data_IF_993485441075
#
_entry.id   IF_993485441075
#
_cell.length_a   1.000
_cell.length_b   1.000
_cell.length_c   1.000
_cell.angle_alpha   90.00
_cell.angle_beta   90.00
_cell.angle_gamma   90.00
#
_symmetry.space_group_name_H-M   'P 1'
#
loop_
_entity.id
_entity.type
_entity.pdbx_description
1 polymer ?
#
# COMPACT_ATOMS: atom_id res chain seq x y z
N UNK A 1 -15.45 8.37 2.03
CA UNK A 1 -14.87 8.89 0.33
C UNK A 1 -14.22 7.96 -0.01
N UNK A 2 -15.08 6.79 -1.17
CA UNK A 2 -14.49 6.30 -1.77
C UNK A 2 -13.34 7.19 -2.81
N UNK A 3 -12.28 7.17 -2.43
CA UNK A 3 -11.29 7.71 -3.43
C UNK A 3 -10.17 6.12 -4.68
N UNK A 4 -10.79 6.90 -5.69
CA UNK A 4 -10.16 5.66 -6.86
C UNK A 4 -8.84 6.04 -6.72
N UNK A 5 -8.42 5.22 -6.75
CA UNK A 5 -6.88 4.97 -7.38
C UNK A 5 -6.87 5.27 -9.53
N UNK A 6 -6.57 6.30 -9.62
CA UNK A 6 -6.33 6.55 -11.64
C UNK A 6 -4.42 5.83 -11.88
N UNK A 7 -4.83 4.94 -12.55
CA UNK A 7 -3.37 5.01 -12.82
C UNK A 7 -2.85 6.13 -13.87
N UNK A 8 -1.68 6.25 -13.79
CA UNK A 8 -1.05 7.09 -14.80
C UNK A 8 -1.27 7.71 -15.88
N UNK A 9 -1.64 6.13 -16.71
CA UNK A 9 -2.31 6.57 -18.26
C UNK A 9 -3.64 6.87 -18.39
N UNK A 10 -4.57 7.01 -17.11
CA UNK A 10 -6.22 7.12 -16.97
C UNK A 10 -5.56 8.91 -17.02
N UNK A 11 -4.55 9.53 -16.04
CA UNK A 11 -4.46 10.64 -15.55
C UNK A 11 -4.05 11.44 -16.63
N UNK A 12 -2.84 10.48 -17.71
CA UNK A 12 -2.56 11.62 -18.56
C UNK A 12 -3.43 11.69 -19.83
N UNK A 13 -4.54 10.68 -19.87
CA UNK A 13 -5.54 10.78 -21.26
C UNK A 13 -6.03 11.78 -20.74
N UNK A 14 -6.68 11.72 -19.45
CA UNK A 14 -7.58 12.78 -19.06
C UNK A 14 -6.85 14.41 -18.96
N UNK A 15 -5.48 14.46 -18.50
CA UNK A 15 -5.35 15.66 -18.80
C UNK A 15 -4.51 16.18 -19.87
N UNK A 16 -4.40 15.30 -20.84
CA UNK A 16 -3.99 15.40 -22.15
C UNK A 16 -4.97 16.49 -22.89
N UNK A 17 -6.68 16.47 -23.11
CA UNK A 17 -7.20 17.61 -23.55
C UNK A 17 -7.26 18.85 -22.84
N UNK A 18 -7.08 18.88 -21.49
CA UNK A 18 -6.69 20.09 -20.67
C UNK A 18 -5.18 20.57 -21.43
N UNK A 19 -4.02 19.63 -21.55
CA UNK A 19 -2.98 19.97 -22.21
C UNK A 19 -3.04 21.07 -23.15
N UNK A 20 -3.73 20.17 -24.25
CA UNK A 20 -4.10 20.76 -25.44
C UNK A 20 -4.61 21.99 -25.78
N UNK A 21 -5.71 22.30 -24.93
CA UNK A 21 -6.90 23.60 -24.58
C UNK A 21 -5.79 24.83 -24.28
N UNK A 22 -4.60 24.11 -22.89
CA UNK A 22 -3.90 25.55 -22.20
C UNK A 22 -2.77 25.49 -23.92
N UNK A 23 -2.36 25.01 -24.37
CA UNK A 23 -1.50 25.21 -25.64
C UNK A 23 -1.55 26.38 -26.35
N UNK A 24 -3.43 25.72 -26.67
CA UNK A 24 -3.96 26.52 -27.65
C UNK A 24 -3.94 27.49 -27.42
N UNK A 25 -4.43 27.86 -26.62
CA UNK A 25 -4.71 29.02 -25.92
C UNK A 25 -3.52 30.44 -25.50
N UNK A 26 -2.34 29.63 -24.75
CA UNK A 26 -0.78 30.14 -24.62
C UNK A 26 -0.37 30.65 -25.69
N UNK A 27 -0.83 30.57 -27.05
CA UNK A 27 -0.19 30.26 -28.49
C UNK A 27 1.40 29.19 -28.60
N UNK A 28 1.56 28.38 -27.56
CA UNK A 28 2.56 27.61 -27.81
C UNK A 28 2.28 26.20 -28.70
N UNK A 29 3.37 25.93 -29.29
CA UNK A 29 3.31 24.85 -30.37
C UNK A 29 3.24 23.67 -29.54
N UNK A 30 2.61 22.36 -30.00
CA UNK A 30 2.10 20.86 -29.95
C UNK A 30 3.14 20.42 -29.29
N UNK A 31 4.40 20.28 -29.86
CA UNK A 31 5.72 19.88 -29.98
C UNK A 31 6.34 20.31 -28.55
N UNK A 32 5.73 21.19 -27.61
CA UNK A 32 6.64 21.73 -26.80
C UNK A 32 6.53 20.52 -25.55
N UNK A 33 7.74 20.82 -24.42
CA UNK A 33 7.77 19.10 -23.56
C UNK A 33 6.39 19.96 -22.53
N UNK A 34 6.29 18.54 -21.97
CA UNK A 34 4.79 19.18 -21.17
C UNK A 34 5.33 19.92 -19.48
N UNK A 35 6.74 19.38 -19.34
CA UNK A 35 7.67 19.85 -18.07
C UNK A 35 7.22 21.50 -18.21
N UNK A 36 7.36 21.99 -19.91
CA UNK A 36 7.13 23.53 -19.55
C UNK A 36 6.31 24.03 -18.71
N UNK A 37 4.50 23.48 -19.06
CA UNK A 37 3.65 23.74 -18.95
C UNK A 37 2.96 23.83 -17.25
N UNK A 38 4.20 22.80 -16.55
CA UNK A 38 4.42 22.50 -15.39
C UNK A 38 4.88 23.72 -14.56
N UNK A 39 5.79 23.89 -15.33
CA UNK A 39 6.77 25.47 -14.64
C UNK A 39 6.39 26.60 -14.74
N UNK A 40 5.45 26.81 -16.32
CA UNK A 40 5.10 28.07 -16.55
C UNK A 40 3.81 28.62 -16.46
N UNK A 41 2.97 27.76 -16.22
CA UNK A 41 0.91 27.52 -16.35
C UNK A 41 0.92 26.80 -14.83
N UNK A 42 1.38 26.42 -14.33
CA UNK A 42 0.88 25.98 -12.43
C UNK A 42 -0.15 24.62 -13.04
N UNK A 43 0.11 23.96 -14.48
CA UNK A 43 -0.89 22.98 -14.37
C UNK A 43 -0.21 21.59 -13.91
N UNK A 44 -0.81 21.18 -12.79
CA UNK A 44 0.24 20.11 -11.77
C UNK A 44 -0.25 18.69 -12.66
N UNK A 45 1.24 18.23 -12.65
CA UNK A 45 0.25 16.91 -13.12
C UNK A 45 -0.33 16.12 -12.53
N UNK A 46 -1.62 15.43 -12.93
CA UNK A 46 -2.55 15.33 -12.08
C UNK A 46 -2.09 14.06 -11.15
N UNK A 47 -1.62 12.66 -12.06
CA UNK A 47 -0.66 12.07 -11.20
C UNK A 47 -0.39 12.42 -9.73
N UNK A 48 0.71 12.59 -10.43
CA UNK A 48 1.75 13.28 -9.11
C UNK A 48 0.73 13.96 -7.72
N UNK A 49 -0.02 15.01 -8.26
CA UNK A 49 -0.84 15.57 -7.65
C UNK A 49 -2.13 14.43 -6.65
N UNK A 50 -2.53 13.61 -7.34
CA UNK A 50 -2.92 12.22 -6.44
C UNK A 50 -2.17 11.99 -5.29
N UNK A 51 -1.38 11.06 -5.87
CA UNK A 51 -0.71 10.23 -5.16
C UNK A 51 0.17 11.46 -4.09
N UNK A 52 0.58 12.68 -4.02
CA UNK A 52 0.71 13.46 -3.17
C UNK A 52 -0.13 13.59 -2.05
N UNK A 53 -1.62 13.91 -2.60
CA UNK A 53 -2.65 14.03 -1.91
C UNK A 53 -2.89 12.56 -0.85
N UNK A 54 -3.06 11.71 -1.64
CA UNK A 54 -2.83 10.46 -0.66
C UNK A 54 -1.69 9.95 0.22
N UNK A 55 -0.95 10.21 0.17
CA UNK A 55 -0.02 10.14 1.33
C UNK A 55 -0.16 11.08 2.22
N UNK A 56 -0.53 12.53 1.51
CA UNK A 56 -0.78 13.51 3.21
C UNK A 56 -1.86 12.87 3.99
N UNK A 57 -3.12 12.65 3.18
CA UNK A 57 -3.92 12.01 3.77
C UNK A 57 -4.03 10.71 4.72
N UNK A 58 -3.20 9.68 4.26
CA UNK A 58 -2.35 8.63 5.46
C UNK A 58 -1.62 9.55 6.52
N UNK A 59 -0.80 10.02 5.88
CA UNK A 59 -0.09 10.77 7.08
C UNK A 59 -1.12 11.81 8.31
N UNK A 60 -2.04 11.93 7.65
CA UNK A 60 -2.80 12.39 8.60
C UNK A 60 -3.54 11.72 9.48
N UNK A 61 -4.21 10.40 8.51
CA UNK A 61 -5.10 9.40 9.29
C UNK A 61 -4.13 8.97 10.72
N UNK A 62 -2.68 8.80 10.62
CA UNK A 62 -1.87 8.12 11.03
C UNK A 62 -1.62 9.12 12.39
N UNK A 63 -1.60 10.49 12.12
CA UNK A 63 -1.36 11.36 13.29
C UNK A 63 -2.78 12.00 13.77
N UNK A 64 -3.90 11.41 13.53
CA UNK A 64 -5.02 12.32 13.73
C UNK A 64 -5.43 11.49 15.20
N UNK A 65 -7.03 12.43 15.46
CA UNK A 65 -7.08 12.12 17.01
C UNK A 65 -7.38 10.52 17.27
N UNK A 66 -7.81 10.11 18.52
CA UNK A 66 -7.18 8.76 19.01
C UNK A 66 -8.96 7.76 18.72
N UNK A 67 -9.96 8.06 18.15
CA UNK A 67 -11.22 7.49 17.73
C UNK A 67 -10.56 7.22 15.96
N UNK A 68 -9.87 7.81 15.15
CA UNK A 68 -9.73 7.64 13.71
C UNK A 68 -8.01 7.39 13.84
N UNK A 69 -7.16 7.31 14.94
CA UNK A 69 -6.00 6.50 15.19
C UNK A 69 -6.68 5.13 15.27
N UNK A 70 -7.47 5.06 15.71
CA UNK A 70 -7.84 3.69 16.45
C UNK A 70 -8.53 3.24 15.29
N UNK A 71 -9.47 3.33 14.20
CA UNK A 71 -10.35 3.23 13.30
C UNK A 71 -8.76 2.50 11.92
N UNK A 72 -8.20 3.56 11.98
CA UNK A 72 -7.06 3.59 11.22
C UNK A 72 -6.11 2.13 11.58
N UNK A 73 -5.61 1.86 12.69
CA UNK A 73 -5.28 1.17 13.52
C UNK A 73 -5.63 -0.81 13.00
N UNK A 74 -7.32 -0.76 13.05
CA UNK A 74 -7.97 -1.33 12.69
C UNK A 74 -8.01 -1.98 11.21
N UNK A 75 -7.78 -1.02 10.33
CA UNK A 75 -8.21 -1.50 9.00
C UNK A 75 -6.58 -1.85 8.80
N UNK A 76 -5.53 -1.70 9.62
CA UNK A 76 -4.00 -2.12 9.19
C UNK A 76 -4.31 -3.40 9.85
N UNK A 77 -4.47 -3.85 11.08
CA UNK A 77 -5.11 -5.19 11.22
C UNK A 77 -5.46 -5.97 10.58
N UNK A 78 -6.54 -5.79 9.75
CA UNK A 78 -7.22 -6.39 8.83
C UNK A 78 -6.37 -6.62 7.75
N UNK A 79 -5.61 -6.01 7.16
CA UNK A 79 -5.04 -5.72 5.69
C UNK A 79 -4.18 -7.18 6.65
N UNK A 80 -3.42 -6.61 7.42
CA UNK A 80 -2.23 -7.79 8.03
C UNK A 80 -3.02 -9.17 7.83
N UNK A 81 -4.41 -9.39 8.71
CA UNK A 81 -4.81 -10.42 8.75
C UNK A 81 -4.95 -11.28 7.16
N UNK A 82 -5.72 -10.18 6.44
CA UNK A 82 -6.45 -10.62 5.04
C UNK A 82 -5.17 -10.97 3.99
N UNK A 83 -3.67 -10.60 4.38
CA UNK A 83 -2.56 -10.54 3.82
C UNK A 83 -1.50 -11.75 3.97
N UNK A 84 -1.91 -12.19 5.30
CA UNK A 84 -0.78 -12.84 6.02
C UNK A 84 0.41 -12.63 6.64
N UNK A 85 0.37 -10.83 6.80
CA UNK A 85 1.41 -10.43 7.09
C UNK A 85 1.74 -10.07 8.55
N UNK A 86 3.18 -10.81 8.69
CA UNK A 86 3.48 -11.11 10.24
C UNK A 86 3.95 -9.90 10.67
N UNK A 87 4.36 -8.71 9.86
CA UNK A 87 4.77 -7.69 10.39
C UNK A 87 3.59 -6.44 10.57
N UNK A 88 4.00 -5.36 10.98
CA UNK A 88 2.86 -4.08 10.37
C UNK A 88 3.08 -3.81 8.86
N UNK A 89 2.01 -3.45 8.07
CA UNK A 89 1.98 -3.16 6.97
C UNK A 89 3.04 -2.10 6.65
N UNK A 90 3.13 -0.99 7.72
CA UNK A 90 3.72 0.25 7.59
C UNK A 90 4.88 -0.25 7.39
N UNK A 91 5.82 -1.47 7.30
CA UNK A 91 7.01 -1.69 7.81
C UNK A 91 7.68 -2.56 6.54
N UNK A 92 6.38 -2.94 5.91
CA UNK A 92 6.69 -3.78 4.51
C UNK A 92 7.58 -3.09 3.57
N UNK A 93 8.68 -3.59 2.95
CA UNK A 93 9.83 -2.97 2.35
C UNK A 93 9.10 -3.65 0.92
N UNK A 94 8.80 -5.16 0.45
CA UNK A 94 8.04 -5.34 -1.02
C UNK A 94 7.12 -5.45 -0.69
N UNK A 95 6.05 -5.24 -2.07
CA UNK A 95 4.15 -6.06 -2.20
C UNK A 95 4.26 -6.60 -3.04
N UNK A 96 5.58 -7.32 -3.84
CA UNK A 96 5.38 -7.87 -4.92
C UNK A 96 4.55 -8.97 -4.91
N UNK A 97 4.42 -9.93 -3.52
CA UNK A 97 3.78 -10.91 -3.11
C UNK A 97 2.39 -10.66 -3.40
N UNK A 98 1.85 -9.24 -2.91
CA UNK A 98 0.50 -9.12 -2.50
C UNK A 98 -0.33 -8.42 -3.40
N UNK A 99 0.80 -7.42 -4.44
CA UNK A 99 0.22 -6.28 -5.50
C UNK A 99 -0.76 -6.81 -6.06
N UNK A 100 -0.85 -8.57 -6.25
CA UNK A 100 -1.90 -8.51 -7.19
C UNK A 100 -3.00 -9.01 -6.47
N UNK A 101 -2.91 -8.79 -5.49
CA UNK A 101 -4.51 -9.39 -4.78
C UNK A 101 -5.82 -8.59 -5.25
N UNK A 102 -6.88 -8.59 -4.87
CA UNK A 102 -8.32 -7.87 -5.18
C UNK A 102 -7.93 -6.79 -3.73
N UNK A 103 -7.42 -7.27 -2.95
CA UNK A 103 -7.49 -5.84 -1.32
C UNK A 103 -6.94 -4.35 -2.22
N UNK A 104 -5.70 -5.00 -2.86
CA UNK A 104 -5.07 -3.88 -2.88
C UNK A 104 -5.48 -3.11 -4.43
N UNK A 105 -6.55 -3.24 -5.10
CA UNK A 105 -7.36 -2.83 -5.89
C UNK A 105 -8.64 -1.89 -5.42
N UNK A 106 -8.92 -2.73 -4.13
CA UNK A 106 -10.43 -2.02 -3.88
C UNK A 106 -10.09 -1.49 -2.37
N UNK A 107 -9.09 -2.05 -1.62
CA UNK A 107 -9.11 -1.06 -0.52
C UNK A 107 -7.91 0.19 -0.88
N UNK A 108 -8.31 1.43 -0.36
CA UNK A 108 -7.33 2.93 0.09
C UNK A 108 -6.47 2.94 0.40
N UNK A 109 -6.05 2.08 1.51
CA UNK A 109 -5.14 2.24 2.38
C UNK A 109 -4.31 1.03 1.93
N UNK A 110 -4.46 0.01 1.50
CA UNK A 110 -3.48 -1.11 0.99
C UNK A 110 -3.08 -0.48 -0.43
N UNK A 111 -3.46 0.32 -1.46
CA UNK A 111 -3.08 1.06 -2.86
C UNK A 111 -2.13 1.60 -2.35
N UNK A 112 -2.32 2.44 -1.55
CA UNK A 112 -1.87 3.56 -0.88
C UNK A 112 -0.20 3.42 -0.55
N UNK A 113 -0.23 2.10 0.24
CA UNK A 113 0.67 1.44 1.25
C UNK A 113 1.80 1.09 -0.14
N UNK A 114 0.78 0.38 -1.13
CA UNK A 114 1.73 -0.12 -2.20
C UNK A 114 2.61 0.80 -3.12
N UNK A 115 2.12 1.85 -3.35
CA UNK A 115 2.38 3.02 -4.42
C UNK A 115 3.51 4.06 -3.15
N UNK A 116 3.50 3.95 -2.43
CA UNK A 116 4.53 4.33 -1.10
C UNK A 116 5.98 3.75 -1.16
N UNK A 117 5.74 2.82 -1.76
CA UNK A 117 7.33 1.83 -1.71
C UNK A 117 8.16 2.44 -2.76
N UNK A 118 7.52 3.01 -4.27
CA UNK A 118 7.71 3.43 -5.39
C UNK A 118 8.31 4.96 -5.48
N UNK A 119 8.67 5.45 -3.85
CA UNK A 119 8.99 6.76 -3.36
C UNK A 119 9.75 6.51 -2.27
N UNK A 120 10.97 7.31 -1.87
CA UNK A 120 12.00 7.82 -1.14
C UNK A 120 11.27 7.19 0.22
N UNK A 121 10.00 7.76 0.67
CA UNK A 121 9.44 7.98 1.82
C UNK A 121 9.39 6.68 2.38
N UNK A 122 9.76 6.77 3.99
CA UNK A 122 9.08 5.35 4.59
C UNK A 122 8.83 5.87 5.95
N UNK A 123 7.43 5.36 6.39
CA UNK A 123 6.89 5.39 7.71
C UNK A 123 7.45 4.78 8.65
N UNK A 124 7.81 5.41 9.70
CA UNK A 124 8.36 4.64 10.87
C UNK A 124 7.47 4.94 11.74
N UNK A 125 7.42 3.59 12.76
CA UNK A 125 6.49 3.90 14.07
C UNK A 125 7.42 4.47 15.16
N UNK A 126 6.79 5.64 15.94
CA UNK A 126 7.40 5.81 17.16
C UNK A 126 7.24 5.27 18.20
N UNK A 127 7.76 4.92 18.98
CA UNK A 127 8.07 3.28 19.93
C UNK A 127 7.14 4.37 21.12
N UNK A 128 6.80 5.15 21.26
CA UNK A 128 6.00 5.51 22.45
C UNK A 128 4.60 5.70 22.70
N UNK A 129 4.20 5.16 20.93
CA UNK A 129 2.79 4.24 21.46
C UNK A 129 2.23 3.11 22.24
N UNK A 130 1.27 3.34 23.10
CA UNK A 130 0.52 2.16 23.67
C UNK A 130 -0.02 0.97 22.82
N UNK A 131 -0.01 0.85 21.44
CA UNK A 131 -0.23 0.10 20.80
C UNK A 131 0.31 -1.27 21.10
N UNK A 132 0.01 -2.09 21.03
CA UNK A 132 1.05 -3.29 21.12
C UNK A 132 2.02 -3.34 19.43
N UNK A 133 2.58 -3.80 19.32
CA UNK A 133 2.88 -3.92 18.13
C UNK A 133 2.50 -5.03 17.07
N UNK A 134 2.35 -3.88 16.16
CA UNK A 134 1.37 -5.47 15.34
C UNK A 134 2.16 -6.37 14.14
N UNK A 135 2.51 -7.01 15.39
CA UNK A 135 3.51 -8.13 15.09
C UNK A 135 2.77 -9.20 15.75
N UNK A 136 2.82 -10.49 14.75
CA UNK A 136 1.89 -11.40 15.71
C UNK A 136 2.97 -12.07 16.27
N UNK A 137 2.79 -12.47 17.90
CA UNK A 137 3.92 -12.75 18.89
C UNK A 137 4.45 -14.23 17.93
N UNK A 138 6.17 -14.77 18.51
CA UNK A 138 6.57 -15.84 18.72
C UNK A 138 6.70 -16.59 17.09
N UNK A 139 7.24 -15.86 16.14
CA UNK A 139 6.98 -16.03 14.94
C UNK A 139 8.65 -15.92 14.41
N UNK A 140 9.42 -16.57 13.66
CA UNK A 140 10.60 -16.10 13.26
C UNK A 140 10.86 -16.43 11.65
N UNK A 141 9.90 -17.41 10.71
CA UNK A 141 10.40 -17.62 9.29
C UNK A 141 8.90 -17.21 8.50
N UNK A 142 8.05 -16.13 8.31
CA UNK A 142 6.87 -16.33 7.69
C UNK A 142 6.84 -17.36 6.80
N UNK A 143 5.88 -17.49 6.24
CA UNK A 143 5.32 -18.59 5.81
C UNK A 143 5.30 -18.66 3.59
N UNK A 144 4.99 -17.22 4.16
CA UNK A 144 5.00 -16.44 2.44
C UNK A 144 6.73 -16.53 1.93
N UNK A 145 7.33 -16.78 2.53
CA UNK A 145 8.81 -16.60 2.45
C UNK A 145 9.64 -18.14 2.28
N UNK A 146 8.38 -19.30 2.94
CA UNK A 146 8.78 -20.59 2.69
C UNK A 146 8.11 -21.05 0.99
N UNK A 147 7.15 -20.61 0.89
CA UNK A 147 6.39 -21.33 -0.41
C UNK A 147 6.98 -20.27 -1.48
N UNK A 148 6.83 -20.58 -2.90
CA UNK A 148 6.72 -20.20 -4.03
C UNK A 148 5.23 -19.08 -4.31
N UNK A 149 5.20 -17.90 -4.76
CA UNK A 149 4.19 -17.27 -4.85
C UNK A 149 2.75 -18.04 -5.63
N UNK A 150 2.90 -18.77 -6.34
CA UNK A 150 1.86 -20.08 -6.62
C UNK A 150 1.27 -20.68 -5.49
N UNK A 151 2.13 -21.43 -4.48
CA UNK A 151 1.56 -22.21 -4.26
C UNK A 151 1.09 -21.42 -2.37
N UNK A 152 1.68 -20.08 -2.09
CA UNK A 152 1.38 -19.12 -1.42
C UNK A 152 0.02 -18.97 -1.70
N UNK A 153 -0.15 -18.64 -3.04
CA UNK A 153 -1.50 -17.61 -3.64
C UNK A 153 -2.90 -18.92 -3.13
N UNK A 154 -2.48 -20.16 -4.23
CA UNK A 154 -3.84 -20.92 -3.86
C UNK A 154 -4.25 -21.93 -2.28
N UNK A 155 -3.19 -21.21 -1.48
CA UNK A 155 -3.58 -21.77 0.04
C UNK A 155 -3.88 -20.79 1.36
N UNK A 156 -3.54 -19.37 0.41
CA UNK A 156 -4.00 -18.33 1.14
C UNK A 156 -5.76 -18.26 1.77
N UNK A 157 -6.69 -18.68 1.43
CA UNK A 157 -7.59 -19.20 1.95
C UNK A 157 -7.51 -19.92 3.08
N UNK A 158 -7.19 -21.16 2.96
CA UNK A 158 -6.80 -22.42 3.97
C UNK A 158 -5.90 -21.51 5.58
N UNK A 159 -4.78 -21.14 5.13
CA UNK A 159 -3.68 -20.86 5.85
C UNK A 159 -4.37 -19.07 6.48
N UNK A 160 -5.22 -18.30 5.87
CA UNK A 160 -6.28 -17.26 6.80
C UNK A 160 -6.87 -18.56 7.72
N UNK A 161 -7.59 -19.37 7.43
CA UNK A 161 -8.80 -20.05 8.51
C UNK A 161 -8.05 -20.12 9.27
N UNK A 162 -6.84 -20.83 9.39
CA UNK A 162 -6.14 -20.84 10.70
C UNK A 162 -4.75 -20.35 10.96
N UNK A 163 -5.43 -18.91 11.09
CA UNK A 163 -4.50 -17.74 11.39
C UNK A 163 -2.85 -18.51 11.21
N UNK A 164 -2.35 -18.74 9.97
CA UNK A 164 -1.08 -19.26 9.48
C UNK A 164 -0.38 -17.98 9.06
N UNK A 165 0.69 -17.77 10.22
CA UNK A 165 1.40 -15.86 10.05
C UNK A 165 3.34 -17.20 9.61
N UNK A 166 3.24 -17.75 10.57
CA UNK A 166 4.31 -18.17 10.59
C UNK A 166 4.99 -20.04 10.68
N UNK A 167 5.95 -20.58 9.61
CA UNK A 167 6.00 -21.38 10.00
C UNK A 167 6.53 -22.56 11.18
N UNK A 168 6.58 -21.82 12.17
CA UNK A 168 6.63 -22.23 13.55
C UNK A 168 5.24 -22.69 14.28
N UNK A 169 4.17 -22.01 13.71
CA UNK A 169 2.80 -22.33 14.00
C UNK A 169 2.50 -23.83 13.22
N UNK A 170 3.47 -24.16 12.27
CA UNK A 170 2.99 -25.48 11.95
C UNK A 170 3.86 -26.57 12.36
N UNK A 171 4.66 -26.10 13.18
CA UNK A 171 5.82 -27.17 14.03
C UNK A 171 5.35 -27.10 15.29
N UNK A 172 5.54 -28.17 15.76
CA UNK A 172 5.42 -28.50 17.56
C UNK A 172 6.23 -27.46 18.06
N UNK A 173 6.49 -27.47 19.20
CA UNK A 173 7.24 -27.01 20.17
C UNK A 173 8.37 -27.67 19.95
N UNK A 174 8.85 -28.40 19.70
CA UNK A 174 10.57 -28.77 19.39
C UNK A 174 10.91 -28.55 17.85
N UNK A 175 10.49 -28.28 17.02
CA UNK A 175 10.02 -27.93 16.03
C UNK A 175 10.45 -29.12 14.83
N UNK A 176 10.47 -29.78 15.23
CA UNK A 176 10.73 -31.65 14.23
C UNK A 176 9.52 -32.32 13.71
N UNK A 177 8.52 -31.59 13.74
CA UNK A 177 7.00 -32.47 13.22
C UNK A 177 5.91 -31.71 13.04
N UNK A 178 5.33 -31.55 11.90
CA UNK A 178 3.80 -30.74 11.35
C UNK A 178 2.84 -31.08 12.58
N UNK A 179 2.33 -30.15 13.15
CA UNK A 179 1.34 -30.47 13.90
C UNK A 179 0.27 -30.57 13.10
N UNK A 180 -0.17 -32.09 13.26
CA UNK A 180 -1.86 -32.85 12.28
C UNK A 180 -2.75 -32.43 12.98
#
# INVERSE_FOLDING_TARGET
MQVTHLSEAKCSTVTSSVRTLVKHKAKLLRSIPNVVLYLSQALINLFSFQQQSHFTNLFLLANSSFFMKSLFNYKLRFIQFYCLIPISPLMVLDWTYWSSFNIFKQDYIANTLASLIFTPFCLSRVNSSPVPDLTYPNGHTPIYHCLSLDVFKANLTRLRRHGLFYLSQLLSLQGTHLLA
#
